data_IF_639829764200
#
_entry.id   IF_639829764200
#
_cell.length_a   1.000
_cell.length_b   1.000
_cell.length_c   1.000
_cell.angle_alpha   90.00
_cell.angle_beta   90.00
_cell.angle_gamma   90.00
#
_symmetry.space_group_name_H-M   'P 1'
#
loop_
_entity.id
_entity.type
_entity.pdbx_description
1 polymer ?
#
# COMPACT_ATOMS: atom_id res chain seq x y z
N UNK A 1 -27.40 -47.59 -4.47
CA UNK A 1 -28.13 -47.17 -5.03
C UNK A 1 -27.88 -45.52 -5.64
N UNK A 2 -27.12 -45.07 -6.55
CA UNK A 2 -28.05 -44.53 -7.68
C UNK A 2 -28.61 -43.42 -7.46
N UNK A 3 -27.83 -42.40 -8.48
CA UNK A 3 -28.42 -41.34 -9.39
C UNK A 3 -27.61 -40.41 -9.68
N UNK A 4 -26.95 -40.17 -10.61
CA UNK A 4 -26.54 -39.91 -11.64
C UNK A 4 -27.61 -38.77 -12.57
N UNK A 5 -27.00 -38.03 -13.25
CA UNK A 5 -27.54 -36.74 -14.10
C UNK A 5 -28.04 -35.53 -13.80
N UNK A 6 -27.27 -34.31 -13.83
CA UNK A 6 -27.77 -33.60 -14.96
C UNK A 6 -26.71 -32.49 -15.44
N UNK A 7 -25.43 -32.94 -16.58
CA UNK A 7 -25.23 -31.90 -17.51
C UNK A 7 -26.21 -31.29 -18.68
N UNK A 8 -25.89 -30.14 -18.41
CA UNK A 8 -26.89 -29.23 -19.69
C UNK A 8 -25.51 -28.05 -19.87
N UNK A 9 -24.41 -28.49 -20.93
CA UNK A 9 -24.55 -27.56 -22.10
C UNK A 9 -25.36 -26.82 -22.74
N UNK A 10 -24.87 -25.62 -22.87
CA UNK A 10 -25.22 -24.36 -24.01
C UNK A 10 -23.86 -23.61 -24.17
N UNK A 11 -24.35 -24.34 -25.89
CA UNK A 11 -23.38 -23.88 -26.85
C UNK A 11 -24.38 -23.53 -27.77
N UNK A 12 -24.36 -22.34 -28.45
CA UNK A 12 -25.21 -21.19 -29.47
C UNK A 12 -24.55 -19.72 -29.43
N UNK A 13 -23.62 -19.25 -30.50
CA UNK A 13 -23.75 -19.99 -31.48
C UNK A 13 -23.31 -17.97 -32.20
N UNK A 14 -22.29 -17.69 -32.84
CA UNK A 14 -22.53 -16.87 -33.89
C UNK A 14 -22.96 -15.86 -34.80
N UNK A 15 -22.86 -14.96 -35.08
CA UNK A 15 -22.71 -14.22 -36.08
C UNK A 15 -21.50 -13.58 -36.46
N UNK A 16 -20.89 -13.74 -37.40
CA UNK A 16 -20.06 -12.24 -38.20
C UNK A 16 -21.09 -11.79 -39.28
N UNK A 17 -21.35 -10.62 -39.64
CA UNK A 17 -21.42 -9.40 -40.73
C UNK A 17 -20.16 -8.83 -40.73
N UNK A 18 -19.39 -9.22 -42.33
CA UNK A 18 -18.55 -8.14 -43.00
C UNK A 18 -19.31 -7.79 -44.40
N UNK A 19 -19.11 -6.62 -44.29
CA UNK A 19 -19.54 -5.77 -45.68
C UNK A 19 -18.60 -4.51 -45.86
N UNK A 20 -17.43 -4.73 -46.30
CA UNK A 20 -16.84 -4.05 -47.41
C UNK A 20 -17.79 -2.75 -48.46
N UNK A 21 -17.14 -1.95 -48.11
CA UNK A 21 -17.58 -0.96 -49.08
C UNK A 21 -16.10 -0.16 -49.84
N UNK A 22 -16.00 -0.46 -51.14
CA UNK A 22 -14.57 -0.05 -52.01
C UNK A 22 -14.80 1.39 -52.40
N UNK A 23 -14.31 2.45 -52.45
CA UNK A 23 -13.38 3.29 -53.33
C UNK A 23 -14.31 4.11 -54.20
N UNK A 24 -13.98 5.44 -54.00
CA UNK A 24 -14.06 6.27 -55.48
C UNK A 24 -12.72 7.41 -55.24
N UNK A 25 -12.23 7.87 -56.18
CA UNK A 25 -11.12 8.35 -57.03
C UNK A 25 -11.84 9.67 -57.16
N UNK A 26 -11.07 11.30 -56.55
CA UNK A 26 -11.08 11.95 -57.51
C UNK A 26 -10.02 13.02 -57.05
N UNK A 27 -9.29 13.74 -58.18
CA UNK A 27 -8.14 13.96 -57.99
C UNK A 27 -8.86 15.33 -58.82
N UNK A 28 -8.34 17.00 -58.36
CA UNK A 28 -8.38 17.97 -58.97
C UNK A 28 -7.48 18.90 -58.45
N UNK A 29 -6.37 19.35 -58.95
CA UNK A 29 -5.42 20.25 -58.92
C UNK A 29 -6.08 21.80 -59.56
N UNK A 30 -5.76 22.35 -59.00
CA UNK A 30 -5.29 23.95 -59.40
C UNK A 30 -5.00 25.14 -58.33
N UNK A 31 -4.28 25.44 -57.87
CA UNK A 31 -2.82 26.49 -58.64
C UNK A 31 -4.34 27.67 -58.09
N UNK A 32 -3.41 29.09 -57.16
CA UNK A 32 -3.27 30.17 -57.58
C UNK A 32 -2.59 30.77 -55.46
N UNK A 33 -1.31 31.29 -56.19
CA UNK A 33 -0.71 32.24 -55.44
C UNK A 33 -0.91 32.91 -53.96
N UNK A 34 0.02 33.05 -53.15
CA UNK A 34 0.13 33.59 -52.00
C UNK A 34 0.20 35.24 -52.55
N UNK A 35 -0.17 35.98 -51.51
CA UNK A 35 1.24 36.60 -50.70
C UNK A 35 0.94 36.90 -48.97
N UNK A 36 2.04 36.75 -48.36
CA UNK A 36 2.49 37.21 -47.16
C UNK A 36 1.53 37.48 -46.27
N UNK A 37 1.47 37.39 -44.76
CA UNK A 37 1.20 37.66 -43.79
C UNK A 37 2.45 36.91 -42.52
N UNK A 38 3.33 37.65 -42.17
CA UNK A 38 4.14 37.56 -41.09
C UNK A 38 3.26 37.42 -39.73
N UNK A 39 3.19 36.92 -38.96
CA UNK A 39 2.99 37.43 -37.83
C UNK A 39 4.17 35.82 -37.22
N UNK A 40 4.84 36.62 -36.54
CA UNK A 40 5.37 35.70 -35.36
C UNK A 40 4.89 35.22 -34.40
N UNK A 41 4.40 34.04 -34.18
CA UNK A 41 4.11 33.23 -33.07
C UNK A 41 5.15 32.55 -32.12
N UNK A 42 5.16 33.75 -31.18
CA UNK A 42 6.28 33.75 -30.06
C UNK A 42 5.86 32.15 -29.62
N UNK A 43 6.66 30.98 -30.20
CA UNK A 43 6.73 30.02 -29.02
C UNK A 43 7.14 30.17 -27.46
N UNK A 44 5.79 30.03 -27.11
CA UNK A 44 6.16 30.24 -25.14
C UNK A 44 6.58 28.97 -25.15
N UNK A 45 8.11 28.50 -24.85
CA UNK A 45 8.46 27.03 -24.29
C UNK A 45 7.86 26.82 -23.18
N UNK A 46 6.99 26.34 -22.69
CA UNK A 46 5.98 25.82 -21.24
C UNK A 46 7.56 25.17 -20.69
N UNK A 47 8.27 25.61 -19.78
CA UNK A 47 9.19 24.50 -19.03
C UNK A 47 8.90 23.37 -18.61
N UNK A 48 8.70 22.36 -18.46
CA UNK A 48 8.34 21.44 -17.87
C UNK A 48 8.61 21.57 -16.47
N UNK A 49 7.07 21.74 -15.91
CA UNK A 49 6.99 22.27 -14.49
C UNK A 49 6.56 20.69 -13.96
N UNK A 50 8.44 20.73 -13.13
CA UNK A 50 8.54 19.97 -12.31
C UNK A 50 7.98 19.88 -11.12
N UNK A 51 6.93 18.11 -11.37
CA UNK A 51 5.97 17.81 -10.59
C UNK A 51 6.67 17.61 -9.79
N UNK A 52 6.47 18.72 -7.97
CA UNK A 52 6.90 17.71 -6.68
C UNK A 52 6.05 16.54 -6.59
N UNK A 53 6.49 15.82 -6.54
CA UNK A 53 6.68 14.57 -5.65
C UNK A 53 6.24 14.50 -4.39
N UNK A 54 4.84 14.59 -4.30
CA UNK A 54 4.47 15.15 -2.64
C UNK A 54 4.17 13.60 -2.39
N UNK A 55 5.33 13.64 -1.77
CA UNK A 55 5.09 12.36 -1.15
C UNK A 55 4.38 11.86 0.57
N UNK A 56 3.35 10.76 0.54
CA UNK A 56 2.15 10.90 1.26
C UNK A 56 2.57 10.43 3.07
N UNK A 57 2.40 11.42 3.94
CA UNK A 57 3.03 11.26 4.55
C UNK A 57 1.66 10.99 5.78
N UNK A 58 2.03 9.70 7.27
CA UNK A 58 1.30 9.89 8.13
C UNK A 58 1.78 9.78 9.30
N UNK A 59 1.06 10.47 10.00
CA UNK A 59 1.37 10.60 11.45
C UNK A 59 0.85 9.41 12.51
N UNK A 60 1.74 8.65 12.87
CA UNK A 60 1.18 8.11 14.25
C UNK A 60 1.10 8.69 15.41
N UNK A 61 0.01 8.89 16.32
CA UNK A 61 0.23 9.13 17.35
C UNK A 61 -0.28 8.01 18.42
N UNK A 62 1.03 8.19 19.60
CA UNK A 62 1.02 7.13 19.63
C UNK A 62 0.63 7.52 21.67
N UNK A 63 0.61 6.91 22.61
CA UNK A 63 0.35 7.37 24.21
C UNK A 63 2.04 7.43 24.55
N UNK A 64 3.10 7.25 23.65
CA UNK A 64 4.38 7.23 24.18
C UNK A 64 5.40 8.18 23.17
N UNK A 65 4.62 8.92 22.15
CA UNK A 65 5.22 9.89 21.79
C UNK A 65 4.40 9.50 19.98
N UNK A 66 4.81 10.41 19.43
CA UNK A 66 4.73 10.68 17.57
C UNK A 66 5.66 9.79 16.58
N UNK A 67 5.06 9.31 15.95
CA UNK A 67 5.80 8.25 14.93
C UNK A 67 5.22 9.13 13.20
N UNK A 68 6.21 9.56 12.82
CA UNK A 68 5.86 10.33 11.23
C UNK A 68 6.47 9.09 10.48
N UNK A 69 5.55 9.03 9.59
CA UNK A 69 5.85 7.45 8.17
C UNK A 69 5.55 8.19 6.91
N UNK A 70 6.60 8.16 6.31
CA UNK A 70 6.69 8.81 4.62
C UNK A 70 6.44 7.43 3.88
N UNK A 71 5.41 7.62 3.05
CA UNK A 71 4.55 6.41 2.62
C UNK A 71 5.29 5.93 0.68
N UNK A 72 5.66 5.08 0.59
CA UNK A 72 6.12 4.87 -1.08
C UNK A 72 4.79 4.46 -2.05
N UNK A 73 4.08 5.27 -2.20
CA UNK A 73 3.14 4.86 -3.17
C UNK A 73 3.36 4.53 -4.58
N UNK A 74 4.79 4.86 -5.34
CA UNK A 74 5.70 4.40 -6.22
C UNK A 74 5.57 3.03 -6.21
N UNK A 75 6.46 2.40 -5.17
CA UNK A 75 6.87 1.12 -5.09
C UNK A 75 5.83 0.14 -4.29
N UNK A 76 4.57 0.66 -3.91
CA UNK A 76 3.78 -0.32 -3.33
C UNK A 76 2.10 0.27 -3.12
N UNK A 77 2.03 0.46 -4.32
CA UNK A 77 0.72 1.63 -4.42
C UNK A 77 -0.41 0.79 -3.87
N UNK A 78 -0.74 -0.64 -3.74
CA UNK A 78 -2.12 -1.20 -3.07
C UNK A 78 -1.71 -0.93 -1.86
N UNK A 79 -0.74 -1.21 -1.42
CA UNK A 79 -0.42 -1.33 0.23
C UNK A 79 -0.66 0.14 0.38
N UNK A 80 -0.37 1.19 -0.09
CA UNK A 80 -0.31 2.03 0.55
C UNK A 80 -1.53 3.18 1.20
N UNK A 81 -2.10 2.20 -0.90
CA UNK A 81 -4.19 2.66 -0.70
C UNK A 81 -4.36 2.16 0.61
N UNK A 82 -4.46 0.79 0.95
CA UNK A 82 -5.35 0.22 2.11
C UNK A 82 -4.64 0.59 3.39
N UNK A 83 -3.42 0.97 3.60
CA UNK A 83 -2.89 1.54 4.89
C UNK A 83 -3.59 3.07 5.13
N UNK A 84 -3.43 4.14 3.89
CA UNK A 84 -4.46 5.35 3.67
C UNK A 84 -5.46 5.15 4.11
N UNK A 85 -6.26 4.20 3.59
CA UNK A 85 -7.84 4.31 3.81
C UNK A 85 -8.52 3.07 5.22
N UNK A 86 -7.06 2.82 5.91
CA UNK A 86 -7.58 2.80 7.30
C UNK A 86 -7.34 4.30 7.85
N UNK A 87 -6.61 4.81 7.80
CA UNK A 87 -5.91 5.80 8.71
C UNK A 87 -7.24 6.91 8.64
N UNK A 88 -7.72 7.64 7.55
CA UNK A 88 -9.08 8.31 6.66
C UNK A 88 -10.29 7.69 7.39
N UNK A 89 -9.87 6.40 7.67
CA UNK A 89 -11.64 5.79 8.54
C UNK A 89 -11.51 5.66 9.61
N UNK A 90 -10.52 6.36 10.32
CA UNK A 90 -10.03 6.61 11.98
C UNK A 90 -10.15 5.22 12.36
N UNK A 91 -9.81 3.94 11.63
CA UNK A 91 -9.71 2.64 12.34
C UNK A 91 -8.49 2.20 13.02
N UNK A 92 -7.54 2.51 13.08
CA UNK A 92 -6.53 2.33 13.93
C UNK A 92 -6.33 3.37 15.00
N UNK A 93 -7.74 4.19 15.31
CA UNK A 93 -7.77 5.12 16.46
C UNK A 93 -8.39 3.90 17.77
N UNK A 94 -7.60 3.82 18.37
CA UNK A 94 -7.30 3.39 19.97
C UNK A 94 -6.67 1.87 19.65
N UNK A 95 -6.64 1.63 18.74
CA UNK A 95 -5.47 -0.07 18.32
C UNK A 95 -4.50 0.18 19.15
N UNK A 96 -3.73 -0.79 19.39
CA UNK A 96 -2.59 -0.95 20.19
C UNK A 96 -1.43 -1.51 19.60
N UNK A 97 -0.49 -1.62 20.01
CA UNK A 97 0.86 -2.27 19.36
C UNK A 97 0.97 -3.63 20.41
N UNK A 98 0.18 -4.37 19.77
CA UNK A 98 -0.71 -5.91 20.39
C UNK A 98 0.89 -6.86 20.39
N UNK A 99 2.12 -6.59 19.80
CA UNK A 99 2.87 -7.42 20.20
C UNK A 99 4.76 -6.49 19.82
N UNK A 100 4.83 -6.94 20.64
CA UNK A 100 6.76 -5.76 20.91
C UNK A 100 7.63 -6.75 20.76
N UNK A 101 8.98 -7.07 19.96
CA UNK A 101 9.74 -7.92 20.34
C UNK A 101 11.07 -6.95 20.34
N UNK A 102 11.95 -6.84 21.34
CA UNK A 102 13.11 -5.99 21.30
C UNK A 102 14.11 -6.81 20.36
N UNK A 103 14.73 -5.98 19.88
CA UNK A 103 15.69 -6.48 18.26
C UNK A 103 15.05 -6.79 17.31
N UNK A 104 13.33 -6.98 17.27
CA UNK A 104 12.97 -6.96 15.57
C UNK A 104 11.72 -6.12 15.35
N UNK A 105 10.99 -6.16 15.55
CA UNK A 105 9.91 -5.34 15.74
C UNK A 105 9.28 -4.64 16.65
N UNK A 106 7.89 -3.63 16.26
CA UNK A 106 6.92 -3.33 16.94
C UNK A 106 5.41 -3.87 15.86
N UNK A 107 4.35 -4.33 16.39
CA UNK A 107 3.40 -4.83 15.36
C UNK A 107 2.10 -4.43 16.03
N UNK A 108 1.46 -3.58 15.29
CA UNK A 108 0.28 -3.01 16.12
C UNK A 108 -0.96 -3.40 14.63
N UNK A 109 -2.15 -2.06 15.07
CA UNK A 109 -2.99 -2.21 14.09
C UNK A 109 -4.55 -2.72 13.97
N UNK A 110 -4.53 -4.01 14.50
CA UNK A 110 -5.44 -5.03 14.59
C UNK A 110 -6.59 -5.13 15.55
N UNK A 111 -5.78 -4.40 16.76
CA UNK A 111 -6.91 -5.39 18.48
C UNK A 111 -6.91 -3.76 19.21
N UNK A 112 -7.69 -3.78 20.10
CA UNK A 112 -7.80 -2.84 20.68
C UNK A 112 -7.21 -2.52 21.85
N UNK A 113 -7.52 -2.42 22.85
CA UNK A 113 -6.65 -1.98 24.75
C UNK A 113 -7.29 -3.24 25.14
N UNK A 114 -8.90 -3.76 24.99
CA UNK A 114 -8.73 -5.26 25.41
C UNK A 114 -8.47 -6.65 24.60
N UNK A 115 -8.11 -6.50 23.66
CA UNK A 115 -7.51 -7.28 23.10
C UNK A 115 -8.26 -8.17 21.98
N UNK A 116 -9.27 -7.50 21.67
CA UNK A 116 -10.43 -7.50 20.28
C UNK A 116 -9.98 -6.99 19.20
N UNK A 117 -10.36 -8.10 18.29
CA UNK A 117 -9.86 -7.99 17.03
C UNK A 117 -10.57 -6.90 16.07
N UNK A 118 -10.43 -5.80 15.73
CA UNK A 118 -11.28 -4.86 14.76
C UNK A 118 -11.72 -5.82 13.58
N UNK A 119 -12.70 -5.87 12.83
CA UNK A 119 -13.19 -6.32 11.66
C UNK A 119 -12.30 -5.73 10.65
N UNK A 120 -11.20 -6.21 10.29
CA UNK A 120 -10.54 -6.04 8.83
C UNK A 120 -11.46 -5.80 7.79
N UNK A 121 -11.20 -5.03 6.71
CA UNK A 121 -11.88 -5.11 5.25
C UNK A 121 -10.93 -6.67 4.34
N UNK A 122 -11.66 -6.66 3.58
CA UNK A 122 -10.58 -7.79 2.30
C UNK A 122 -9.18 -7.42 2.27
N UNK A 123 -8.10 -8.99 2.29
CA UNK A 123 -7.02 -8.87 2.31
C UNK A 123 -6.64 -8.60 0.95
N UNK A 124 -5.51 -7.90 0.62
CA UNK A 124 -4.58 -7.36 -0.22
C UNK A 124 -3.32 -8.10 -0.71
N UNK A 125 -3.31 -8.45 -1.79
CA UNK A 125 -2.26 -8.66 -2.73
C UNK A 125 -0.78 -8.02 -2.33
N UNK A 126 0.16 -8.93 -1.87
CA UNK A 126 1.68 -8.70 -1.53
C UNK A 126 2.57 -8.22 -2.24
N UNK A 127 2.59 -6.76 -1.89
CA UNK A 127 3.76 -5.80 -3.12
C UNK A 127 5.18 -6.07 -2.31
N UNK A 128 5.47 -7.43 -1.79
CA UNK A 128 6.82 -7.47 -1.15
C UNK A 128 8.03 -7.89 -2.02
N UNK A 129 7.71 -8.11 -3.50
CA UNK A 129 8.34 -7.88 -4.56
C UNK A 129 9.11 -6.57 -5.35
N UNK A 130 8.40 -5.62 -4.29
CA UNK A 130 9.14 -4.45 -4.74
C UNK A 130 10.38 -3.58 -4.81
N UNK A 131 11.36 -4.82 -4.07
CA UNK A 131 12.75 -3.89 -4.17
C UNK A 131 13.19 -3.30 -2.51
N UNK A 132 11.84 -3.17 -2.28
CA UNK A 132 12.37 -2.29 -0.56
C UNK A 132 12.67 -3.68 0.67
N UNK A 133 12.77 -3.41 1.53
CA UNK A 133 13.61 -4.15 2.46
C UNK A 133 13.45 -3.73 3.49
N UNK A 134 13.16 -4.92 4.34
CA UNK A 134 12.80 -4.77 5.67
C UNK A 134 13.81 -4.55 6.35
N UNK A 135 14.36 -3.12 6.49
CA UNK A 135 15.43 -2.45 7.12
C UNK A 135 15.05 -2.01 8.22
N UNK A 136 15.84 -1.38 9.29
CA UNK A 136 15.63 -0.69 10.63
C UNK A 136 15.03 0.31 9.99
N UNK A 137 13.56 1.33 10.52
CA UNK A 137 12.94 1.93 10.03
C UNK A 137 11.78 1.81 9.50
N UNK A 138 11.79 0.87 8.78
CA UNK A 138 10.69 0.12 7.56
C UNK A 138 9.54 0.21 8.41
N UNK A 139 8.39 0.52 7.31
CA UNK A 139 6.65 -0.22 7.81
C UNK A 139 6.78 -0.85 6.67
N UNK A 140 6.01 -2.24 7.21
CA UNK A 140 5.57 -3.44 6.89
C UNK A 140 4.17 -4.29 6.78
N UNK A 141 3.71 -4.43 5.99
CA UNK A 141 2.04 -5.10 6.44
C UNK A 141 2.38 -6.79 7.31
N UNK A 142 1.80 -6.82 8.06
CA UNK A 142 1.82 -8.02 8.66
C UNK A 142 0.51 -9.10 7.97
N UNK A 143 0.70 -10.18 8.05
CA UNK A 143 -0.34 -11.58 7.26
C UNK A 143 0.06 -12.72 7.41
N UNK A 144 -0.83 -13.46 7.62
CA UNK A 144 -0.71 -14.65 7.88
C UNK A 144 0.10 -15.65 7.11
N UNK A 145 0.26 -16.78 6.61
CA UNK A 145 1.46 -17.93 5.86
C UNK A 145 0.64 -17.70 4.56
N UNK A 146 -0.53 -17.18 4.12
CA UNK A 146 -0.96 -17.00 2.85
C UNK A 146 -0.14 -15.47 2.15
N UNK A 147 0.30 -15.40 1.30
CA UNK A 147 1.35 -14.19 0.85
C UNK A 147 0.05 -13.39 0.49
N UNK A 148 -1.11 -13.62 0.58
CA UNK A 148 -1.86 -12.18 -0.57
C UNK A 148 -2.74 -11.80 1.29
N UNK A 149 -2.84 -12.17 2.28
CA UNK A 149 -3.58 -12.51 3.20
C UNK A 149 -3.56 -10.76 3.95
N UNK A 150 -2.39 -9.96 3.87
CA UNK A 150 -2.46 -8.97 4.30
C UNK A 150 -3.81 -8.24 4.26
N UNK A 151 -4.36 -7.06 5.82
CA UNK A 151 -5.39 -6.33 5.68
C UNK A 151 -5.20 -5.05 6.54
N UNK A 152 -4.99 -5.35 7.52
CA UNK A 152 -4.58 -3.92 8.51
C UNK A 152 -3.90 -3.95 9.12
N UNK A 153 -2.61 -4.78 9.80
CA UNK A 153 -2.22 -4.63 10.41
C UNK A 153 -0.62 -4.69 9.96
N UNK A 154 0.32 -4.32 10.39
CA UNK A 154 1.55 -3.70 10.19
C UNK A 154 2.47 -3.52 11.48
N UNK A 155 3.74 -3.65 10.99
CA UNK A 155 4.62 -3.71 11.80
C UNK A 155 5.62 -2.87 11.04
N UNK A 156 6.50 -2.33 12.52
CA UNK A 156 7.67 -0.88 12.20
C UNK A 156 9.36 -1.88 12.40
N UNK A 157 10.05 -1.76 11.88
CA UNK A 157 11.61 -2.79 11.89
C UNK A 157 12.64 -1.87 12.97
N UNK A 158 12.76 -2.74 14.00
CA UNK A 158 13.41 -1.90 15.11
C UNK A 158 15.61 -2.16 14.59
N UNK A 159 15.21 -3.20 13.89
CA UNK A 159 16.57 -3.51 13.15
C UNK A 159 16.18 -3.77 12.00
N UNK A 160 17.26 -4.08 10.91
CA UNK A 160 17.37 -4.99 9.61
C UNK A 160 17.15 -6.43 10.17
N UNK A 161 15.97 -6.91 9.22
CA UNK A 161 15.37 -7.88 9.09
C UNK A 161 14.91 -8.60 7.72
N UNK A 162 16.55 -8.97 7.31
CA UNK A 162 16.68 -9.45 6.37
C UNK A 162 16.11 -11.10 5.71
N UNK A 163 15.71 -11.68 6.86
CA UNK A 163 14.76 -12.89 6.73
C UNK A 163 13.42 -12.73 6.30
N UNK A 164 12.78 -11.30 6.56
CA UNK A 164 11.67 -10.99 5.89
C UNK A 164 11.35 -10.37 4.85
N UNK A 165 12.43 -10.37 3.97
CA UNK A 165 12.89 -9.94 2.78
C UNK A 165 12.19 -10.84 1.63
N UNK A 166 11.77 -10.25 0.58
CA UNK A 166 11.87 -10.80 -0.76
C UNK A 166 12.41 -11.99 -1.26
N UNK A 167 13.11 -12.94 -1.84
CA UNK A 167 13.36 -13.71 -2.46
C UNK A 167 13.06 -14.55 -3.25
N UNK A 168 12.87 -14.03 -4.87
CA UNK A 168 12.17 -15.04 -6.16
C UNK A 168 11.82 -16.39 -5.56
N UNK A 169 10.79 -17.63 -5.81
CA UNK A 169 10.84 -18.88 -5.68
C UNK A 169 10.93 -19.00 -4.61
N UNK A 170 11.45 -18.75 -3.33
CA UNK A 170 11.57 -18.64 -1.98
C UNK A 170 10.87 -18.47 -1.07
N UNK A 171 10.95 -17.12 -1.11
CA UNK A 171 10.26 -16.53 0.25
C UNK A 171 9.37 -15.32 -0.02
N UNK A 172 8.13 -15.63 -0.15
CA UNK A 172 7.30 -14.59 -0.44
C UNK A 172 7.10 -12.86 0.17
N UNK A 173 8.31 -12.68 1.32
CA UNK A 173 7.76 -11.72 2.14
C UNK A 173 7.06 -11.06 2.36
N UNK A 174 7.67 -9.58 2.97
CA UNK A 174 6.23 -9.07 3.91
C UNK A 174 6.50 -7.71 2.99
N UNK A 175 5.59 -7.11 2.61
CA UNK A 175 5.76 -5.79 1.60
C UNK A 175 5.97 -4.45 3.02
N UNK A 176 6.88 -4.21 2.71
CA UNK A 176 7.63 -2.69 2.67
C UNK A 176 7.10 -1.44 2.04
N UNK A 177 5.92 -0.33 2.57
CA UNK A 177 5.48 0.10 2.14
C UNK A 177 5.74 1.95 2.36
N UNK A 178 7.05 2.35 3.21
CA UNK A 178 7.72 3.13 3.80
C UNK A 178 8.12 3.51 4.82
N UNK A 179 8.88 3.89 5.58
CA UNK A 179 9.70 4.38 6.33
C UNK A 179 9.57 5.66 7.17
N UNK A 180 10.00 5.20 8.47
CA UNK A 180 9.94 6.44 9.57
C UNK A 180 11.16 7.75 9.31
N UNK A 181 10.35 8.58 9.31
CA UNK A 181 11.14 10.40 9.11
C UNK A 181 11.32 10.71 10.00
N UNK A 182 10.21 10.63 11.15
CA UNK A 182 10.32 10.97 12.71
C UNK A 182 9.83 10.20 13.59
N UNK A 183 10.31 10.17 14.79
CA UNK A 183 9.79 9.34 16.28
C UNK A 183 10.75 7.76 16.33
N UNK A 184 11.69 7.49 15.67
CA UNK A 184 12.75 6.55 15.35
C UNK A 184 12.83 6.00 17.11
N UNK A 185 13.37 6.99 17.71
CA UNK A 185 13.56 6.88 19.02
C UNK A 185 12.26 6.38 19.91
N UNK A 186 10.73 6.65 19.60
CA UNK A 186 9.66 6.73 20.26
C UNK A 186 9.98 5.07 20.27
N UNK A 187 9.92 4.20 18.99
CA UNK A 187 10.01 3.02 18.65
C UNK A 187 10.77 2.39 19.34
N UNK A 188 11.82 2.79 19.17
CA UNK A 188 12.79 2.05 19.80
C UNK A 188 12.63 2.35 21.66
N UNK A 189 11.86 3.39 22.15
CA UNK A 189 11.58 3.12 23.80
C UNK A 189 10.16 1.40 23.62
N UNK A 190 9.51 2.19 22.77
CA UNK A 190 8.20 0.99 22.55
C UNK A 190 8.90 -0.09 22.65
N UNK A 191 10.04 -0.86 22.20
CA UNK A 191 10.90 -2.20 22.22
C UNK A 191 11.14 -2.62 23.75
N UNK A 192 11.17 -1.21 24.14
CA UNK A 192 12.11 -1.91 26.21
C UNK A 192 10.78 -1.94 26.65
N UNK A 193 9.63 -1.79 26.68
CA UNK A 193 8.16 -2.31 27.63
C UNK A 193 8.59 -3.50 27.89
N UNK A 194 8.04 -3.65 29.29
CA UNK A 194 7.41 -4.70 29.63
C UNK A 194 6.68 -5.79 28.73
N UNK A 195 6.82 -7.28 28.49
CA UNK A 195 5.66 -7.48 27.00
C UNK A 195 5.35 -9.22 28.46
N UNK A 196 4.30 -9.65 28.15
CA UNK A 196 3.51 -10.88 28.59
C UNK A 196 2.94 -11.42 27.53
N UNK A 197 2.38 -12.95 28.15
CA UNK A 197 1.38 -13.85 27.04
C UNK A 197 0.12 -13.32 27.89
N UNK A 198 -1.07 -12.78 26.59
CA UNK A 198 -1.77 -12.51 27.40
C UNK A 198 -3.32 -12.89 25.75
N UNK A 199 -4.38 -13.54 26.40
CA UNK A 199 -5.29 -14.13 25.64
C UNK A 199 -4.80 -15.24 24.34
N UNK A 200 -3.95 -15.79 24.86
CA UNK A 200 -2.99 -16.86 24.10
C UNK A 200 -1.84 -15.90 23.02
N UNK A 201 -1.61 -14.77 22.84
CA UNK A 201 -1.17 -13.77 22.33
C UNK A 201 0.63 -13.78 22.96
N UNK A 202 1.68 -14.10 22.71
CA UNK A 202 3.00 -13.72 22.84
C UNK A 202 3.29 -11.96 22.85
N UNK A 203 4.35 -11.79 23.50
CA UNK A 203 5.19 -10.44 23.59
C UNK A 203 4.08 -9.17 23.48
N UNK A 204 3.13 -9.41 24.43
CA UNK A 204 1.79 -8.50 24.33
C UNK A 204 2.46 -7.55 25.42
N UNK A 205 2.55 -5.96 25.71
CA UNK A 205 3.21 -5.55 26.52
C UNK A 205 2.09 -5.42 27.66
N UNK A 206 2.55 -5.19 29.11
CA UNK A 206 1.84 -5.33 30.18
C UNK A 206 0.60 -4.33 29.92
N UNK A 207 1.55 -3.15 30.04
CA UNK A 207 0.76 -1.61 29.85
C UNK A 207 1.06 -1.21 27.96
N UNK A 208 -0.90 -1.45 27.61
CA UNK A 208 -1.34 -1.09 26.67
C UNK A 208 -0.28 -0.02 25.89
N UNK A 209 0.38 0.07 24.48
CA UNK A 209 0.98 0.46 24.08
C UNK A 209 -0.06 1.33 22.69
N UNK A 210 -0.61 2.32 23.09
CA UNK A 210 -2.09 2.91 22.18
C UNK A 210 -1.58 3.95 21.24
N UNK A 211 -2.45 3.37 19.89
CA UNK A 211 -2.10 4.21 18.58
C UNK A 211 -3.28 4.88 19.11
N UNK A 212 -3.35 6.15 19.00
CA UNK A 212 -4.38 7.17 19.67
C UNK A 212 -4.96 8.11 18.49
N UNK A 213 -4.28 8.46 17.52
CA UNK A 213 -5.14 8.05 15.84
C UNK A 213 -3.94 7.86 14.88
N UNK A 214 -3.91 7.77 13.66
CA UNK A 214 -3.63 7.67 12.56
C UNK A 214 -4.02 8.70 11.36
N UNK A 215 -3.07 9.77 11.05
CA UNK A 215 -3.79 11.13 10.46
C UNK A 215 -2.82 11.16 9.39
N UNK A 216 -3.14 11.38 7.72
CA UNK A 216 -2.76 11.63 6.69
C UNK A 216 -2.16 13.14 6.80
N UNK A 217 -0.77 13.33 6.44
CA UNK A 217 -0.82 14.60 6.76
C UNK A 217 0.41 15.13 5.51
N UNK A 218 0.40 16.17 4.61
CA UNK A 218 0.80 16.51 4.08
C UNK A 218 2.31 17.19 4.51
N UNK A 219 3.14 17.02 3.56
CA UNK A 219 4.50 17.47 4.20
C UNK A 219 5.21 18.44 3.26
N UNK A 220 5.14 19.47 3.54
CA UNK A 220 5.81 20.63 2.38
C UNK A 220 7.23 20.40 2.44
#
# INVERSE_FOLDING_TARGET
MVSRFWLKLNIVVFILISAMCVALIGCNEENSTNPDIKTGEKMVSEEPQEVQDIKKTVKLETSMGDIIIELDEQKAPVTVKNFIRYAEEGFYDETIFHRVISGFMIQGGGFTVDIKQKPPHAPIVNEAGNGLKNDRGTIAMARTNDPDSATCQFFISQKDNDFLNYIKDSNPGYAVFGKIIEGMEIVDTITTVKTTTKNGMRDVPVEPVVIKSAKVISVK
#
